data_IF_412869435335
#
_entry.id   IF_412869435335
#
_cell.length_a   1.000
_cell.length_b   1.000
_cell.length_c   1.000
_cell.angle_alpha   90.00
_cell.angle_beta   90.00
_cell.angle_gamma   90.00
#
_symmetry.space_group_name_H-M   'P 1'
#
loop_
_entity.id
_entity.type
_entity.pdbx_description
1 polymer ?
#
# COMPACT_ATOMS: atom_id res chain seq x y z
N UNK A 1 4.72 -25.18 -17.36
CA UNK A 1 5.28 -23.75 -17.98
C UNK A 1 6.96 -23.74 -17.74
N UNK A 2 7.96 -23.01 -18.53
CA UNK A 2 9.26 -22.60 -18.20
C UNK A 2 8.76 -21.61 -16.94
N UNK A 3 9.54 -21.75 -16.09
CA UNK A 3 9.60 -21.22 -14.93
C UNK A 3 10.42 -19.35 -15.73
N UNK A 4 9.18 -18.45 -14.89
CA UNK A 4 9.31 -16.85 -15.91
C UNK A 4 10.99 -16.36 -15.30
N UNK A 5 11.52 -15.95 -16.78
CA UNK A 5 12.98 -15.40 -15.98
C UNK A 5 12.36 -13.71 -15.62
N UNK A 6 14.11 -13.83 -15.05
CA UNK A 6 13.80 -11.97 -14.75
C UNK A 6 13.76 -11.62 -16.16
N UNK A 7 14.05 -11.73 -16.59
CA UNK A 7 14.39 -10.72 -18.10
C UNK A 7 12.61 -10.96 -18.99
N UNK A 8 12.26 -11.86 -18.90
CA UNK A 8 10.96 -12.21 -19.22
C UNK A 8 9.99 -11.22 -18.13
N UNK A 9 9.80 -10.85 -17.14
CA UNK A 9 8.97 -9.81 -16.16
C UNK A 9 9.33 -8.29 -16.38
N UNK A 10 10.81 -8.35 -16.60
CA UNK A 10 11.03 -7.26 -17.25
C UNK A 10 10.47 -6.37 -18.23
N UNK A 11 10.97 -7.61 -19.52
CA UNK A 11 10.09 -7.09 -20.55
C UNK A 11 8.48 -7.12 -20.50
N UNK A 12 8.13 -7.75 -20.26
CA UNK A 12 6.34 -7.71 -19.97
C UNK A 12 6.43 -6.35 -19.47
N UNK A 13 6.49 -5.73 -18.12
CA UNK A 13 6.99 -4.76 -17.39
C UNK A 13 7.11 -3.31 -18.35
N UNK A 14 8.13 -3.64 -19.42
CA UNK A 14 8.63 -2.19 -20.02
C UNK A 14 7.31 -1.82 -20.65
N UNK A 15 6.97 -3.01 -21.46
CA UNK A 15 5.82 -2.93 -22.51
C UNK A 15 4.46 -2.42 -21.79
N UNK A 16 4.48 -2.28 -20.61
CA UNK A 16 3.08 -1.64 -20.02
C UNK A 16 3.56 -0.40 -19.43
N UNK A 17 4.56 0.30 -19.07
CA UNK A 17 5.29 1.12 -18.98
C UNK A 17 4.57 2.26 -20.08
N UNK A 18 4.31 1.73 -21.09
CA UNK A 18 3.80 2.61 -22.14
C UNK A 18 2.59 3.29 -21.75
N UNK A 19 1.64 2.80 -20.92
CA UNK A 19 0.12 2.88 -20.56
C UNK A 19 0.62 3.78 -19.15
N UNK A 20 1.71 4.54 -18.65
CA UNK A 20 2.01 5.28 -17.37
C UNK A 20 1.81 6.84 -18.04
N UNK A 21 0.68 7.26 -16.84
CA UNK A 21 0.16 8.79 -17.18
C UNK A 21 1.20 9.63 -17.20
N UNK A 22 0.77 10.53 -18.42
CA UNK A 22 1.72 11.69 -19.08
C UNK A 22 1.26 12.57 -18.49
N UNK A 23 2.18 14.04 -18.62
CA UNK A 23 1.59 15.34 -18.02
C UNK A 23 0.45 16.14 -18.79
N UNK A 24 0.19 15.44 -20.31
CA UNK A 24 -0.92 15.87 -20.71
C UNK A 24 -2.15 15.34 -20.27
N UNK A 25 -2.16 14.03 -19.85
CA UNK A 25 -3.29 13.35 -18.95
C UNK A 25 -3.21 13.96 -18.01
N UNK A 26 -2.39 14.51 -16.76
CA UNK A 26 -2.98 15.19 -15.38
C UNK A 26 -3.78 16.54 -15.29
N UNK A 27 -2.90 17.32 -16.84
CA UNK A 27 -3.46 18.50 -17.08
C UNK A 27 -5.29 18.26 -17.74
N UNK A 28 -5.20 17.35 -18.57
CA UNK A 28 -6.90 16.93 -18.95
C UNK A 28 -7.50 16.66 -17.34
N UNK A 29 -7.23 15.85 -16.94
CA UNK A 29 -7.72 15.44 -15.25
C UNK A 29 -7.88 16.63 -14.94
N UNK A 30 -7.33 17.55 -14.41
CA UNK A 30 -7.15 18.44 -13.87
C UNK A 30 -8.00 19.65 -14.25
N UNK A 31 -7.99 19.99 -15.43
CA UNK A 31 -8.96 20.54 -16.42
C UNK A 31 -10.94 20.29 -16.42
N UNK A 32 -10.91 18.81 -15.63
CA UNK A 32 -12.12 17.91 -15.37
C UNK A 32 -13.09 19.07 -14.90
N UNK A 33 -14.45 18.73 -15.51
CA UNK A 33 -15.97 19.73 -14.93
C UNK A 33 -16.24 19.54 -13.54
N UNK A 34 -16.20 17.89 -13.54
CA UNK A 34 -16.73 17.17 -12.18
C UNK A 34 -15.48 15.87 -12.29
N UNK A 35 -16.14 15.36 -10.78
CA UNK A 35 -15.56 13.86 -10.92
C UNK A 35 -16.54 12.22 -11.63
N UNK A 36 -17.65 12.92 -12.39
CA UNK A 36 -18.08 11.98 -12.99
C UNK A 36 -17.17 11.71 -14.66
N UNK A 37 -16.73 13.38 -15.22
CA UNK A 37 -15.97 13.50 -16.55
C UNK A 37 -14.46 12.77 -16.03
N UNK A 38 -13.82 13.14 -14.20
CA UNK A 38 -12.63 12.69 -14.29
C UNK A 38 -12.61 10.92 -14.17
N UNK A 39 -13.79 10.49 -13.36
CA UNK A 39 -13.86 8.91 -13.75
C UNK A 39 -14.44 8.11 -15.06
N UNK A 40 -14.38 8.87 -16.01
CA UNK A 40 -14.81 8.82 -17.54
C UNK A 40 -13.22 8.56 -18.27
N UNK A 41 -12.96 9.94 -18.21
CA UNK A 41 -11.59 10.15 -18.55
C UNK A 41 -10.50 8.87 -17.95
N UNK A 42 -10.51 8.29 -16.32
CA UNK A 42 -9.90 7.37 -15.76
C UNK A 42 -9.66 5.79 -16.64
N UNK A 43 -11.52 5.49 -16.83
CA UNK A 43 -11.49 4.91 -17.67
C UNK A 43 -10.85 4.84 -19.15
N UNK A 44 -10.95 5.98 -19.99
CA UNK A 44 -10.42 6.17 -21.55
C UNK A 44 -9.05 5.65 -21.57
N UNK A 45 -8.54 6.22 -20.43
CA UNK A 45 -7.02 5.38 -19.92
C UNK A 45 -6.83 4.08 -19.24
N UNK A 46 -7.79 3.27 -19.57
CA UNK A 46 -7.70 2.28 -18.94
C UNK A 46 -7.25 1.93 -17.37
N UNK A 47 -7.76 2.60 -16.51
CA UNK A 47 -7.87 3.29 -15.13
C UNK A 47 -9.10 2.59 -14.83
N UNK A 48 -9.27 1.48 -14.17
CA UNK A 48 -10.49 0.97 -13.26
C UNK A 48 -11.31 0.55 -14.99
N UNK A 49 -12.43 -0.50 -14.27
CA UNK A 49 -13.07 -1.08 -15.62
C UNK A 49 -14.43 -0.65 -15.16
N UNK A 50 -15.21 -0.79 -14.01
CA UNK A 50 -16.35 -0.61 -13.60
C UNK A 50 -16.84 0.24 -14.12
N UNK A 51 -18.10 0.13 -14.96
CA UNK A 51 -18.80 1.56 -15.35
C UNK A 51 -19.73 2.22 -14.13
N UNK A 52 -19.82 3.56 -14.51
CA UNK A 52 -20.35 4.41 -13.44
C UNK A 52 -19.59 3.88 -11.66
N UNK A 53 -18.54 3.68 -11.53
CA UNK A 53 -18.09 4.01 -10.90
C UNK A 53 -17.64 5.14 -10.14
N UNK A 54 -16.96 5.42 -8.90
CA UNK A 54 -16.84 6.51 -8.80
C UNK A 54 -15.02 6.66 -8.74
N UNK A 55 -14.42 7.72 -8.54
CA UNK A 55 -12.57 7.87 -8.56
C UNK A 55 -12.40 6.72 -7.56
N UNK A 56 -12.10 6.59 -6.50
CA UNK A 56 -11.50 5.87 -5.46
C UNK A 56 -11.79 4.79 -6.13
N UNK A 57 -12.96 3.95 -6.31
CA UNK A 57 -13.19 2.50 -7.02
C UNK A 57 -12.47 2.41 -7.81
N UNK A 58 -12.43 3.44 -8.85
CA UNK A 58 -11.61 2.85 -10.42
C UNK A 58 -9.86 3.07 -9.74
N UNK A 59 -9.33 3.50 -9.23
CA UNK A 59 -8.32 3.52 -8.63
C UNK A 59 -7.74 2.04 -8.06
N UNK A 60 -8.87 2.01 -7.26
CA UNK A 60 -8.61 0.69 -6.59
C UNK A 60 -8.25 -0.64 -7.36
N UNK A 61 -9.72 -0.50 -8.13
CA UNK A 61 -9.61 -1.63 -9.02
C UNK A 61 -8.28 -1.59 -10.12
N UNK A 62 -7.56 -0.37 -10.19
CA UNK A 62 -6.30 -0.33 -11.27
C UNK A 62 -5.14 -0.95 -10.09
N UNK A 63 -5.07 -0.63 -9.04
CA UNK A 63 -3.98 -1.36 -8.26
C UNK A 63 -4.09 -2.41 -8.11
N UNK A 64 -5.11 -3.10 -7.92
CA UNK A 64 -5.62 -4.35 -7.88
C UNK A 64 -4.80 -5.55 -8.69
N UNK A 65 -5.18 -4.65 -10.06
CA UNK A 65 -5.12 -5.03 -11.61
C UNK A 65 -3.45 -5.40 -11.70
N UNK A 66 -2.79 -4.01 -11.36
CA UNK A 66 -1.42 -3.95 -11.60
C UNK A 66 -0.83 -4.88 -10.50
N UNK A 67 -1.14 -5.22 -8.94
CA UNK A 67 -0.98 -5.81 -8.11
C UNK A 67 -0.66 -7.22 -9.02
N UNK A 68 -1.64 -8.16 -9.36
CA UNK A 68 -2.37 -9.29 -9.99
C UNK A 68 -1.31 -9.08 -11.24
N UNK A 69 -0.79 -8.74 -11.84
CA UNK A 69 -0.20 -8.28 -12.51
C UNK A 69 1.49 -8.40 -12.48
N UNK A 70 1.83 -7.56 -11.66
CA UNK A 70 3.35 -7.94 -11.10
C UNK A 70 3.30 -9.28 -10.44
N UNK A 71 2.95 -9.75 -9.42
CA UNK A 71 2.80 -11.27 -9.33
C UNK A 71 2.41 -12.19 -10.37
N UNK A 72 1.59 -11.99 -11.38
CA UNK A 72 1.65 -13.11 -12.12
C UNK A 72 2.77 -13.12 -13.07
N UNK A 73 3.78 -12.18 -13.29
CA UNK A 73 4.50 -12.25 -13.97
C UNK A 73 5.98 -12.35 -12.92
N UNK A 74 6.19 -11.99 -12.26
CA UNK A 74 7.51 -12.54 -11.40
C UNK A 74 7.97 -13.95 -11.49
N UNK A 75 9.38 -13.89 -11.26
CA UNK A 75 9.80 -15.19 -11.31
C UNK A 75 9.30 -15.57 -9.43
N UNK A 76 9.70 -14.59 -8.73
CA UNK A 76 9.56 -14.80 -7.08
C UNK A 76 9.02 -13.24 -6.37
N UNK A 77 7.89 -13.85 -6.02
CA UNK A 77 7.29 -12.16 -5.59
C UNK A 77 7.69 -11.91 -3.87
N UNK A 78 8.62 -13.16 -3.73
CA UNK A 78 9.10 -12.14 -2.25
C UNK A 78 10.09 -10.83 -2.42
N UNK A 79 10.47 -10.85 -4.27
CA UNK A 79 11.33 -9.72 -4.11
C UNK A 79 10.17 -7.85 -3.81
N UNK A 80 9.05 -8.60 -3.55
CA UNK A 80 8.18 -7.42 -2.92
C UNK A 80 8.07 -7.15 -1.52
N UNK A 81 8.66 -7.96 -1.15
CA UNK A 81 8.24 -7.93 0.43
C UNK A 81 8.51 -6.39 0.96
N UNK A 82 9.56 -5.95 0.48
CA UNK A 82 10.23 -4.48 1.10
C UNK A 82 9.48 -3.13 0.46
N UNK A 83 8.97 -3.46 -0.44
CA UNK A 83 7.59 -2.51 -0.91
C UNK A 83 6.23 -2.77 -0.06
N UNK A 84 5.79 -3.77 -0.10
CA UNK A 84 4.74 -4.06 0.16
C UNK A 84 4.73 -3.58 1.93
N UNK A 85 5.37 -3.55 2.62
CA UNK A 85 5.62 -3.76 4.36
C UNK A 85 5.57 -2.32 4.28
N UNK A 86 5.97 -1.48 3.81
CA UNK A 86 5.51 0.38 3.44
C UNK A 86 3.95 0.63 3.75
N UNK A 87 3.00 -0.37 3.01
CA UNK A 87 1.56 -0.38 3.17
C UNK A 87 1.08 -1.00 4.61
N UNK A 88 1.70 -1.93 4.84
CA UNK A 88 1.51 -2.49 6.22
C UNK A 88 1.73 -1.15 7.42
N UNK A 89 2.53 -0.51 7.51
CA UNK A 89 3.24 0.38 8.72
C UNK A 89 1.93 1.59 8.01
N UNK A 90 1.98 2.23 7.06
CA UNK A 90 0.77 3.14 6.79
C UNK A 90 -0.23 2.62 7.31
N UNK A 91 -1.02 1.53 7.03
CA UNK A 91 -2.45 1.03 7.25
C UNK A 91 -2.29 0.59 8.85
N UNK A 92 -1.10 0.34 9.77
CA UNK A 92 -1.17 0.52 11.18
C UNK A 92 -1.11 1.92 11.80
N UNK A 93 -0.34 2.78 10.81
CA UNK A 93 -0.64 4.44 11.62
C UNK A 93 -2.05 5.13 11.73
N UNK A 94 -3.20 4.54 10.46
CA UNK A 94 -3.78 4.71 9.96
C UNK A 94 -5.17 4.55 10.97
N UNK A 95 -4.85 3.03 11.30
CA UNK A 95 -5.89 2.02 12.71
C UNK A 95 -5.13 2.91 13.76
N UNK A 96 -4.41 2.94 14.48
CA UNK A 96 -3.58 3.48 14.97
C UNK A 96 -4.36 4.78 15.92
N UNK A 97 -4.18 5.70 14.98
CA UNK A 97 -4.43 7.28 14.93
C UNK A 97 -6.23 7.25 14.98
N UNK A 98 -6.60 6.47 14.23
CA UNK A 98 -8.32 6.25 14.25
C UNK A 98 -8.95 5.26 15.76
N UNK A 99 -8.53 4.64 16.06
CA UNK A 99 -8.82 3.82 17.02
C UNK A 99 -8.64 4.60 18.15
N UNK A 100 -7.61 5.69 18.75
CA UNK A 100 -7.23 5.90 19.80
C UNK A 100 -7.84 7.60 19.39
N UNK A 101 -7.94 8.03 18.49
CA UNK A 101 -8.97 9.53 17.99
C UNK A 101 -10.48 9.10 17.92
N UNK A 102 -10.65 7.60 17.79
CA UNK A 102 -12.49 7.72 17.70
C UNK A 102 -12.78 8.23 16.03
N UNK A 103 -12.04 7.96 15.09
CA UNK A 103 -12.44 8.70 13.61
C UNK A 103 -12.39 7.40 12.70
N UNK A 104 -12.92 7.50 11.55
CA UNK A 104 -12.72 6.57 10.35
C UNK A 104 -11.62 7.03 10.03
N UNK A 105 -11.20 5.51 9.62
CA UNK A 105 -9.51 5.10 8.76
C UNK A 105 -9.62 4.30 7.43
N UNK A 106 -10.77 3.68 7.34
CA UNK A 106 -10.62 2.50 6.48
C UNK A 106 -10.49 3.00 5.11
N UNK A 107 -11.17 4.06 4.77
CA UNK A 107 -10.68 4.90 3.20
C UNK A 107 -8.98 5.61 3.55
N UNK A 108 -8.69 5.36 3.96
CA UNK A 108 -7.25 6.12 4.38
C UNK A 108 -5.79 4.89 4.07
N UNK A 109 -7.10 3.57 4.01
CA UNK A 109 -6.15 1.66 4.22
C UNK A 109 -5.04 2.13 2.46
N UNK A 110 -3.92 1.09 2.26
CA UNK A 110 -3.67 1.33 0.62
C UNK A 110 -3.62 0.07 0.93
N UNK A 111 -3.31 -0.60 0.02
CA UNK A 111 -3.65 -2.56 -0.42
C UNK A 111 -2.90 -2.46 -1.90
N UNK A 112 -1.95 -2.83 -2.35
CA UNK A 112 -1.88 -4.49 -1.36
C UNK A 112 -1.56 -4.32 -0.06
N UNK A 113 -1.38 -5.27 1.09
CA UNK A 113 -0.80 -5.25 2.28
C UNK A 113 -0.72 -6.87 2.57
N UNK A 114 0.41 -7.10 3.57
CA UNK A 114 0.92 -8.41 3.74
C UNK A 114 -0.15 -8.26 5.22
N UNK A 115 -0.36 -7.72 5.73
CA UNK A 115 -1.04 -7.91 7.24
C UNK A 115 -3.15 -7.27 7.44
N UNK A 116 -3.50 -8.30 7.22
CA UNK A 116 -4.98 -8.04 7.56
C UNK A 116 -5.37 -7.27 8.36
N UNK A 117 -6.39 -6.12 7.94
CA UNK A 117 -7.07 -4.89 8.85
C UNK A 117 -7.53 -5.62 10.18
N UNK A 118 -8.15 -6.88 10.16
CA UNK A 118 -8.70 -7.15 11.38
C UNK A 118 -7.34 -7.77 12.58
N UNK A 119 -6.08 -7.98 11.82
CA UNK A 119 -4.97 -8.20 13.25
C UNK A 119 -4.40 -6.97 13.44
N UNK A 120 -4.23 -6.10 12.35
CA UNK A 120 -4.22 -4.36 13.19
C UNK A 120 -4.71 -3.93 14.33
N UNK A 121 -6.26 -4.08 14.39
CA UNK A 121 -7.19 -3.65 14.60
C UNK A 121 -7.04 -4.25 16.04
N UNK A 122 -7.16 -5.71 15.88
CA UNK A 122 -6.91 -6.68 17.30
C UNK A 122 -5.52 -5.95 18.38
N UNK A 123 -4.71 -5.62 17.27
CA UNK A 123 -3.14 -5.42 17.46
C UNK A 123 -3.63 -4.00 18.55
N UNK A 124 -3.98 -3.00 18.20
CA UNK A 124 -4.48 -1.93 18.23
C UNK A 124 -5.65 -1.94 19.99
N UNK A 125 -6.43 -2.36 19.28
CA UNK A 125 -7.52 -2.07 20.16
C UNK A 125 -7.24 -4.03 22.02
N UNK A 126 -6.86 -4.39 21.52
CA UNK A 126 -6.45 -5.10 22.81
C UNK A 126 -5.06 -5.27 23.01
N UNK A 127 -4.38 -4.39 22.18
CA UNK A 127 -2.98 -4.34 22.62
C UNK A 127 -2.04 -5.87 22.04
N UNK A 128 -2.08 -6.58 21.40
CA UNK A 128 -1.87 -7.77 21.03
C UNK A 128 -0.78 -7.75 19.70
N UNK A 129 0.14 -7.29 20.21
CA UNK A 129 1.38 -6.79 19.00
C UNK A 129 1.65 -7.66 18.50
N UNK A 130 1.67 -9.28 18.97
CA UNK A 130 2.48 -10.79 18.83
C UNK A 130 1.39 -11.07 17.87
N UNK A 131 -0.17 -10.09 17.21
CA UNK A 131 -0.24 -10.75 15.75
C UNK A 131 -0.11 -9.94 14.27
N UNK A 132 1.06 -9.00 14.51
CA UNK A 132 1.77 -8.94 13.58
C UNK A 132 2.64 -9.39 13.33
N UNK A 133 3.04 -9.30 12.05
CA UNK A 133 4.93 -9.68 11.81
C UNK A 133 5.78 -9.50 12.73
N UNK A 134 6.78 -9.87 13.03
CA UNK A 134 8.15 -10.01 14.00
C UNK A 134 8.65 -8.35 13.48
N UNK A 135 8.55 -8.07 12.44
CA UNK A 135 9.17 -6.65 12.41
C UNK A 135 8.40 -5.23 12.43
N UNK A 136 7.12 -5.79 12.95
CA UNK A 136 5.92 -4.46 13.20
C UNK A 136 6.06 -4.81 14.55
N UNK A 137 5.89 -5.86 15.39
CA UNK A 137 5.88 -5.92 16.49
C UNK A 137 6.19 -5.08 17.65
N UNK A 138 7.63 -4.58 17.87
CA UNK A 138 8.06 -3.72 19.19
C UNK A 138 7.75 -2.17 18.28
N UNK A 139 8.07 -1.37 16.95
CA UNK A 139 7.43 -0.35 16.71
C UNK A 139 6.06 -0.08 17.02
N UNK A 140 5.37 -0.81 16.66
CA UNK A 140 4.20 -1.07 16.90
C UNK A 140 3.65 -0.28 17.99
N UNK A 141 4.51 -1.62 19.34
CA UNK A 141 3.95 -1.07 20.43
C UNK A 141 4.69 -0.10 21.12
N UNK A 142 5.33 0.40 20.76
CA UNK A 142 6.28 1.87 21.23
C UNK A 142 5.32 2.68 20.73
N UNK A 143 5.03 2.99 19.11
CA UNK A 143 4.43 3.77 18.93
C UNK A 143 2.93 4.12 19.66
N UNK A 144 2.43 3.10 19.84
CA UNK A 144 0.99 2.77 20.80
C UNK A 144 1.30 3.57 22.22
N UNK A 145 2.43 3.11 22.92
CA UNK A 145 2.75 3.70 24.03
C UNK A 145 2.66 5.38 24.16
N UNK A 146 3.09 5.77 23.43
CA UNK A 146 3.86 6.95 22.93
C UNK A 146 2.38 7.55 22.60
N UNK A 147 1.83 7.16 21.87
CA UNK A 147 0.42 7.61 21.33
C UNK A 147 -0.91 8.10 22.55
N UNK A 148 -0.73 7.02 22.80
CA UNK A 148 -1.46 6.68 24.37
C UNK A 148 -1.44 7.32 25.34
N UNK A 149 0.37 7.88 25.52
CA UNK A 149 0.34 8.56 27.05
C UNK A 149 0.71 9.56 26.74
N UNK A 150 1.27 10.24 26.03
CA UNK A 150 1.89 11.58 25.56
C UNK A 150 0.70 12.32 24.53
N UNK A 151 0.10 11.21 23.81
CA UNK A 151 -1.01 11.91 22.72
C UNK A 151 0.32 13.15 21.43
N UNK A 152 1.30 12.43 21.70
CA UNK A 152 2.16 13.07 20.63
C UNK A 152 1.93 11.81 18.90
N UNK A 153 1.48 12.78 18.10
CA UNK A 153 1.11 11.72 17.16
C UNK A 153 2.25 11.76 16.39
N UNK A 154 3.15 12.90 16.05
CA UNK A 154 4.11 12.92 15.33
C UNK A 154 5.47 11.72 15.82
N UNK A 155 5.78 11.92 17.31
CA UNK A 155 6.45 10.96 17.65
C UNK A 155 5.84 9.05 17.22
N UNK A 156 5.05 9.00 17.24
CA UNK A 156 4.47 7.98 17.19
C UNK A 156 4.65 7.64 15.66
N UNK A 157 4.43 8.36 14.66
CA UNK A 157 4.75 8.70 13.47
C UNK A 157 6.19 8.00 13.27
N UNK A 158 7.10 8.89 13.81
CA UNK A 158 8.36 8.32 13.56
C UNK A 158 9.34 7.28 13.90
N UNK A 159 8.59 6.92 15.08
CA UNK A 159 8.75 5.55 15.15
C UNK A 159 8.04 4.52 14.26
N UNK A 160 6.92 4.41 14.17
CA UNK A 160 6.76 3.53 12.70
C UNK A 160 7.18 3.79 11.62
N UNK A 161 7.76 4.86 11.13
CA UNK A 161 8.63 4.99 10.03
C UNK A 161 9.64 4.54 10.26
N UNK A 162 10.77 4.84 11.59
CA UNK A 162 11.49 3.94 11.63
C UNK A 162 11.87 2.42 11.66
N UNK A 163 10.48 2.25 12.25
CA UNK A 163 10.59 0.57 12.15
C UNK A 163 10.16 0.10 10.52
N UNK A 164 9.40 0.58 9.80
CA UNK A 164 9.25 0.53 8.40
C UNK A 164 10.66 0.24 7.81
N UNK A 165 11.41 1.23 7.83
CA UNK A 165 12.82 1.32 7.10
C UNK A 165 13.68 0.53 7.49
N UNK A 166 13.54 0.07 8.55
CA UNK A 166 14.45 -1.35 9.30
C UNK A 166 13.58 -2.37 8.47
N UNK A 167 12.29 -2.50 8.82
CA UNK A 167 11.94 -3.46 8.05
C UNK A 167 12.22 -3.91 6.46
N UNK A 168 11.99 -3.06 5.94
CA UNK A 168 12.15 -2.60 4.34
C UNK A 168 13.87 -3.25 4.46
N UNK A 169 15.06 -2.50 5.10
CA UNK A 169 16.15 -3.35 4.92
C UNK A 169 16.15 -4.63 5.22
N UNK A 170 15.68 -5.06 6.10
CA UNK A 170 15.76 -6.63 6.69
C UNK A 170 15.18 -7.64 5.48
N UNK A 171 14.41 -7.05 4.94
CA UNK A 171 13.33 -7.47 3.80
C UNK A 171 14.33 -7.87 2.79
N UNK A 172 14.72 -6.90 2.43
CA UNK A 172 15.45 -6.58 1.25
C UNK A 172 17.09 -7.75 1.27
N UNK A 173 17.90 -7.69 2.89
CA UNK A 173 18.78 -8.73 2.73
C UNK A 173 18.23 -9.98 2.41
N UNK A 174 16.87 -10.33 3.14
CA UNK A 174 16.30 -12.03 2.75
C UNK A 174 16.08 -12.03 1.48
N UNK A 175 15.42 -11.27 0.60
CA UNK A 175 15.45 -11.24 -0.89
C UNK A 175 16.43 -11.87 -1.68
N UNK A 176 17.60 -12.03 -1.43
CA UNK A 176 18.93 -12.81 -1.99
C UNK A 176 18.90 -11.83 -3.44
N UNK A 177 18.27 -10.56 -3.66
CA UNK A 177 18.17 -9.89 -5.16
C UNK A 177 19.42 -9.20 -4.74
N UNK A 178 20.93 -10.01 -5.29
CA UNK A 178 22.01 -9.67 -5.71
C UNK A 178 21.88 -9.77 -7.06
#
# INVERSE_FOLDING_TARGET
MPEKSVGFAIGNLRARENRLLKKNDLSGFAAANNVTELARMLRDKGIGKTDGADVPVLLHEDAEEMWKYLTDNAPDTAAFAPFLCENDFHNYKAVLKGIIRGREYVDLLILPASVELSALEKAVKEKRFDLLPDYMQKPAAEAYEVLAQSGDSQLADCITDAGCMSAQRLLAEKSKNT
#
